data_IF_147042137732
#
_entry.id   IF_147042137732
#
_cell.length_a   1.000
_cell.length_b   1.000
_cell.length_c   1.000
_cell.angle_alpha   90.00
_cell.angle_beta   90.00
_cell.angle_gamma   90.00
#
_symmetry.space_group_name_H-M   'P 1'
#
loop_
_entity.id
_entity.type
_entity.pdbx_description
1 polymer ?
#
# COMPACT_ATOMS: atom_id res chain seq x y z
N UNK A 1 -17.27 -23.54 -44.92
CA UNK A 1 -17.40 -24.55 -43.83
C UNK A 1 -16.99 -23.87 -42.77
N UNK A 2 -16.92 -23.75 -41.82
CA UNK A 2 -16.10 -23.16 -40.35
C UNK A 2 -15.54 -24.45 -39.84
N UNK A 3 -14.43 -25.07 -40.14
CA UNK A 3 -14.31 -26.45 -39.03
C UNK A 3 -13.68 -25.99 -37.66
N UNK A 4 -14.68 -26.76 -36.89
CA UNK A 4 -14.18 -26.89 -35.48
C UNK A 4 -12.94 -26.66 -35.22
N UNK A 5 -12.21 -25.59 -34.36
CA UNK A 5 -11.02 -26.21 -33.92
C UNK A 5 -11.21 -26.78 -32.20
N UNK A 6 -10.60 -27.48 -32.08
CA UNK A 6 -10.44 -28.70 -31.29
C UNK A 6 -9.80 -27.31 -30.62
N UNK A 7 -10.05 -26.95 -28.85
CA UNK A 7 -9.74 -26.29 -27.81
C UNK A 7 -8.88 -27.42 -26.90
N UNK A 8 -8.06 -27.26 -26.61
CA UNK A 8 -7.32 -28.03 -25.73
C UNK A 8 -8.04 -28.31 -24.35
N UNK A 9 -8.81 -29.17 -24.07
CA UNK A 9 -9.16 -28.93 -22.56
C UNK A 9 -7.57 -28.97 -21.55
N UNK A 10 -7.88 -28.17 -20.51
CA UNK A 10 -7.23 -28.42 -19.32
C UNK A 10 -6.09 -28.54 -19.02
N UNK A 11 -4.84 -28.20 -19.12
CA UNK A 11 -3.71 -27.89 -19.20
C UNK A 11 -3.44 -29.16 -17.69
N UNK A 12 -3.02 -30.42 -17.24
CA UNK A 12 -2.94 -30.83 -16.30
C UNK A 12 -1.69 -29.75 -15.36
N UNK A 13 -1.57 -29.40 -14.03
CA UNK A 13 -1.00 -28.61 -13.12
C UNK A 13 0.49 -29.58 -12.93
N UNK A 14 1.56 -28.96 -13.36
CA UNK A 14 2.85 -29.77 -13.06
C UNK A 14 3.27 -29.40 -11.43
N UNK A 15 3.35 -30.48 -10.39
CA UNK A 15 3.16 -30.81 -9.19
C UNK A 15 4.57 -29.39 -8.71
N UNK A 16 5.77 -29.27 -9.54
CA UNK A 16 6.57 -28.47 -8.89
C UNK A 16 6.38 -27.25 -9.85
N UNK A 17 5.70 -26.74 -10.37
CA UNK A 17 5.09 -25.56 -10.65
C UNK A 17 4.76 -24.51 -9.46
N UNK A 18 5.64 -24.25 -8.82
CA UNK A 18 5.23 -23.07 -7.60
C UNK A 18 3.93 -21.78 -7.93
N UNK A 19 4.17 -21.60 -9.33
CA UNK A 19 3.00 -20.58 -10.07
C UNK A 19 1.53 -20.90 -9.63
N UNK A 20 1.03 -22.13 -9.54
CA UNK A 20 -0.21 -22.90 -9.19
C UNK A 20 -0.33 -23.49 -8.26
N UNK A 21 0.32 -22.68 -6.93
CA UNK A 21 -0.21 -22.25 -5.70
C UNK A 21 -1.61 -21.57 -5.91
N UNK A 22 -2.90 -22.21 -6.27
CA UNK A 22 -4.09 -21.22 -6.11
C UNK A 22 -3.40 -19.75 -5.37
N UNK A 23 -3.39 -18.70 -6.00
CA UNK A 23 -3.20 -17.52 -5.29
C UNK A 23 -3.95 -16.96 -4.81
N UNK A 24 -4.52 -17.07 -2.96
CA UNK A 24 -4.67 -16.36 -2.35
C UNK A 24 -4.55 -14.98 -2.36
N UNK A 25 -4.75 -14.06 -3.14
CA UNK A 25 -3.86 -12.89 -3.50
C UNK A 25 -4.84 -12.28 -2.54
N UNK A 26 -4.86 -11.73 -1.32
CA UNK A 26 -5.38 -11.24 0.17
C UNK A 26 -4.13 -9.50 -0.37
N UNK A 27 -5.07 -8.23 -0.77
CA UNK A 27 -5.14 -7.10 -1.36
C UNK A 27 -5.13 -6.51 0.04
N UNK A 28 -4.34 -6.23 1.28
CA UNK A 28 -5.19 -5.88 2.85
C UNK A 28 -4.91 -4.27 2.11
N UNK A 29 -6.52 -3.91 1.80
CA UNK A 29 -6.70 -2.42 2.23
C UNK A 29 -6.32 -1.28 3.44
N UNK A 30 -5.70 -0.68 3.65
CA UNK A 30 -5.81 -0.59 5.21
C UNK A 30 -6.17 1.06 5.38
N UNK A 31 -7.66 1.74 5.29
CA UNK A 31 -7.55 2.80 5.92
C UNK A 31 -7.33 3.36 7.16
N UNK A 32 -6.49 4.21 6.90
CA UNK A 32 -6.34 4.91 8.80
C UNK A 32 -6.08 3.38 9.44
N UNK A 33 -4.55 3.34 10.14
CA UNK A 33 -4.58 2.06 10.64
C UNK A 33 -5.07 2.45 12.42
N UNK A 34 -5.81 2.13 12.70
CA UNK A 34 -6.44 2.03 14.22
C UNK A 34 -5.49 1.98 15.24
N UNK A 35 -5.71 1.87 16.61
CA UNK A 35 -5.23 1.33 17.62
C UNK A 35 -4.71 0.21 17.38
N UNK A 36 -2.95 0.47 18.52
CA UNK A 36 -2.52 -0.64 18.73
C UNK A 36 -2.92 -1.96 18.37
N UNK A 37 -4.07 -2.05 18.64
CA UNK A 37 -4.67 -3.72 18.37
C UNK A 37 -4.84 -4.20 17.15
N UNK A 38 -5.19 -3.21 16.26
CA UNK A 38 -5.36 -3.62 14.91
C UNK A 38 -4.08 -4.06 14.34
N UNK A 39 -3.02 -3.13 14.36
CA UNK A 39 -1.63 -3.64 14.29
C UNK A 39 -1.58 -5.36 14.51
N UNK A 40 -1.19 -5.83 15.52
CA UNK A 40 -1.19 -6.85 15.94
C UNK A 40 -1.99 -8.03 15.27
N UNK A 41 -3.55 -7.67 15.42
CA UNK A 41 -4.33 -8.54 14.58
C UNK A 41 -3.55 -8.89 13.30
N UNK A 42 -3.63 -7.86 12.00
CA UNK A 42 -3.07 -7.61 11.12
C UNK A 42 -1.26 -8.61 11.33
N UNK A 43 -0.55 -8.44 11.96
CA UNK A 43 0.23 -9.24 11.88
C UNK A 43 0.15 -10.83 12.36
N UNK A 44 -0.71 -10.99 13.02
CA UNK A 44 -0.82 -12.48 13.83
C UNK A 44 -1.76 -13.21 12.54
N UNK A 45 -2.49 -12.53 11.49
CA UNK A 45 -2.99 -12.93 10.50
C UNK A 45 -2.47 -13.12 9.29
N UNK A 46 -1.29 -12.66 8.75
CA UNK A 46 -0.33 -12.64 8.06
C UNK A 46 0.91 -13.63 8.78
N UNK A 47 1.29 -13.72 9.90
CA UNK A 47 2.11 -14.62 10.54
C UNK A 47 1.59 -15.99 10.15
N UNK A 48 -0.03 -15.89 10.50
CA UNK A 48 -0.86 -17.21 10.68
C UNK A 48 -0.25 -18.01 9.71
N UNK A 49 0.03 -18.05 8.04
CA UNK A 49 -0.39 -17.99 6.99
C UNK A 49 -1.78 -18.50 6.01
N UNK A 50 -2.78 -18.05 7.27
CA UNK A 50 -4.43 -18.50 6.43
C UNK A 50 -4.30 -17.73 5.32
N UNK A 51 -3.91 -16.73 4.70
CA UNK A 51 -3.82 -15.47 3.96
C UNK A 51 -3.20 -16.09 2.54
N UNK A 52 -2.13 -17.27 2.78
CA UNK A 52 -1.23 -17.82 1.74
C UNK A 52 -0.15 -16.74 1.64
N UNK A 53 0.38 -16.53 0.45
CA UNK A 53 1.48 -15.47 0.26
C UNK A 53 0.92 -13.78 -0.06
N UNK A 54 1.67 -13.07 0.86
CA UNK A 54 0.58 -11.66 0.18
C UNK A 54 2.00 -11.23 -0.98
N UNK A 55 1.31 -10.80 -1.99
CA UNK A 55 1.32 -10.34 -2.95
C UNK A 55 1.13 -9.09 -3.44
N UNK A 56 0.49 -8.41 -2.44
CA UNK A 56 0.43 -6.79 -2.74
C UNK A 56 -0.22 -6.08 -1.36
N UNK A 57 -0.15 -4.92 -1.19
CA UNK A 57 -0.46 -4.10 0.36
C UNK A 57 -0.93 -2.95 -0.16
N UNK A 58 -1.71 -2.46 -0.05
CA UNK A 58 -2.42 -1.13 -0.51
C UNK A 58 -2.29 -0.17 1.05
N UNK A 59 -1.87 0.89 0.84
CA UNK A 59 -2.43 1.84 2.23
C UNK A 59 -2.84 2.98 1.42
N UNK A 60 -4.18 3.09 1.93
CA UNK A 60 -4.97 4.35 1.33
C UNK A 60 -5.18 5.23 2.84
N UNK A 61 -4.93 6.24 2.42
CA UNK A 61 -5.34 7.50 3.50
C UNK A 61 -6.00 8.40 2.56
N UNK A 62 -7.35 8.68 2.69
CA UNK A 62 -8.19 9.65 2.45
C UNK A 62 -8.57 10.85 2.92
N UNK A 63 -8.53 12.07 2.61
CA UNK A 63 -9.73 13.06 3.75
C UNK A 63 -9.91 14.63 3.25
N UNK A 64 -10.86 14.68 3.24
CA UNK A 64 -11.45 16.39 2.42
C UNK A 64 -11.98 17.26 3.55
N UNK A 65 -11.17 18.32 3.97
CA UNK A 65 -11.59 19.07 4.94
C UNK A 65 -10.39 19.65 4.91
N UNK A 66 -9.87 21.01 5.47
CA UNK A 66 -9.35 22.19 5.54
C UNK A 66 -9.03 21.70 6.87
N UNK A 67 -9.14 20.83 7.50
CA UNK A 67 -9.79 20.25 9.15
C UNK A 67 -8.14 18.50 8.99
N UNK A 68 -7.49 18.43 7.75
CA UNK A 68 -6.67 17.50 7.62
C UNK A 68 -5.56 18.00 8.02
N UNK A 69 -4.97 18.18 8.88
CA UNK A 69 -3.50 18.35 10.05
C UNK A 69 -2.48 18.70 8.71
N UNK A 70 -2.33 18.84 7.49
CA UNK A 70 -1.43 18.87 6.18
C UNK A 70 -1.79 19.94 6.10
N UNK A 71 -2.46 21.36 6.65
CA UNK A 71 -2.47 22.77 5.72
C UNK A 71 -3.21 23.66 6.41
N UNK A 72 -3.42 23.72 7.62
CA UNK A 72 -4.20 24.12 8.92
C UNK A 72 -3.12 25.51 9.22
N UNK A 73 -3.55 26.83 8.49
CA UNK A 73 -2.67 28.29 9.26
C UNK A 73 -1.97 27.83 10.62
N UNK A 74 -2.89 27.08 12.02
CA UNK A 74 -2.08 27.07 12.89
C UNK A 74 -1.18 26.19 13.29
N UNK A 75 -0.73 25.29 11.79
CA UNK A 75 0.28 24.18 11.94
C UNK A 75 1.59 24.19 11.40
N UNK A 76 2.21 25.60 11.58
CA UNK A 76 2.45 26.14 10.38
C UNK A 76 4.07 24.76 9.65
N UNK A 77 4.26 23.65 10.85
CA UNK A 77 5.43 22.60 10.29
C UNK A 77 4.60 21.97 9.15
N UNK A 78 3.30 21.19 9.37
CA UNK A 78 3.23 20.33 8.53
C UNK A 78 2.66 20.79 7.00
N UNK A 79 2.52 22.31 7.30
CA UNK A 79 2.26 23.50 5.64
C UNK A 79 3.65 23.51 5.26
N UNK A 80 4.83 22.94 5.38
CA UNK A 80 6.01 23.54 5.52
C UNK A 80 7.18 22.02 5.07
N UNK A 81 7.58 22.23 4.19
CA UNK A 81 8.19 20.76 2.74
C UNK A 81 9.56 21.13 3.63
N UNK A 82 10.03 22.17 4.09
CA UNK A 82 11.60 22.20 4.41
C UNK A 82 11.76 22.17 5.98
N UNK A 83 10.72 21.58 6.34
CA UNK A 83 10.80 20.99 7.77
C UNK A 83 10.27 19.71 8.25
N UNK A 84 10.27 19.40 6.80
CA UNK A 84 9.82 17.63 6.90
C UNK A 84 7.95 17.50 7.28
N UNK A 85 7.38 18.86 6.81
CA UNK A 85 5.62 18.88 6.66
C UNK A 85 5.33 18.19 5.15
N UNK A 86 3.94 17.94 5.15
CA UNK A 86 3.36 17.39 3.91
C UNK A 86 3.22 15.67 4.49
N UNK A 87 2.77 15.38 3.25
CA UNK A 87 1.53 14.12 3.57
C UNK A 87 2.53 13.05 3.42
N UNK A 88 3.87 13.38 2.90
CA UNK A 88 4.78 11.97 2.81
C UNK A 88 5.22 11.81 3.61
N UNK A 89 5.33 12.88 4.68
CA UNK A 89 6.66 13.18 5.88
C UNK A 89 5.71 12.72 7.21
N UNK A 90 4.10 13.11 6.92
CA UNK A 90 3.78 12.88 8.26
C UNK A 90 2.92 11.18 8.08
N UNK A 91 2.18 10.71 7.03
CA UNK A 91 1.21 9.48 6.75
C UNK A 91 2.39 8.98 5.92
N UNK A 92 3.36 9.06 5.13
CA UNK A 92 3.74 8.25 4.28
C UNK A 92 4.94 7.31 5.47
N UNK A 93 5.43 8.15 6.10
CA UNK A 93 6.45 7.50 7.31
C UNK A 93 5.47 6.60 8.45
N UNK A 94 4.33 6.48 8.82
CA UNK A 94 3.48 5.73 8.89
C UNK A 94 3.09 4.49 8.81
N UNK A 95 2.80 4.94 7.13
CA UNK A 95 2.28 3.60 6.24
C UNK A 95 3.88 2.54 5.85
N UNK A 96 4.86 3.25 5.78
CA UNK A 96 6.10 2.42 5.53
C UNK A 96 6.72 1.44 6.65
N UNK A 97 6.28 2.14 8.08
CA UNK A 97 6.34 1.55 9.26
C UNK A 97 5.78 0.46 9.70
N UNK A 98 4.00 0.60 8.92
CA UNK A 98 3.14 -0.72 9.06
C UNK A 98 3.48 -1.85 7.97
N UNK A 99 3.82 -1.23 6.76
CA UNK A 99 4.10 -1.99 5.98
C UNK A 99 5.30 -3.03 5.89
N UNK A 100 6.32 -2.65 6.59
CA UNK A 100 7.72 -2.78 6.97
C UNK A 100 7.72 -3.92 8.11
N UNK A 101 6.65 -3.92 8.51
CA UNK A 101 6.66 -4.49 10.11
C UNK A 101 5.77 -5.89 9.64
N UNK A 102 4.84 -5.78 8.50
CA UNK A 102 4.22 -7.31 7.67
C UNK A 102 5.05 -8.22 6.77
N UNK A 103 5.64 -7.21 6.04
CA UNK A 103 6.63 -7.90 5.36
C UNK A 103 8.02 -8.48 5.74
N UNK A 104 8.45 -9.39 5.63
CA UNK A 104 9.88 -9.98 6.37
C UNK A 104 11.00 -9.71 5.12
N UNK A 105 10.38 -9.57 4.27
CA UNK A 105 11.98 -9.26 3.02
C UNK A 105 12.21 -7.86 2.71
N UNK A 106 13.38 -7.49 2.31
CA UNK A 106 14.38 -6.33 2.09
C UNK A 106 13.20 -6.06 0.95
N UNK A 107 12.95 -4.30 1.32
CA UNK A 107 12.81 -3.15 0.66
C UNK A 107 13.43 -2.89 -0.97
N UNK A 108 13.29 -2.93 -2.26
CA UNK A 108 14.47 -3.48 -2.93
C UNK A 108 14.53 -1.58 -4.20
N UNK A 109 13.11 -1.52 -4.25
CA UNK A 109 12.25 -0.31 -4.95
C UNK A 109 11.53 0.96 -4.63
N UNK A 110 11.44 2.43 -5.06
CA UNK A 110 10.32 3.10 -4.32
C UNK A 110 10.36 4.31 -5.78
N UNK A 111 8.79 4.49 -5.31
CA UNK A 111 8.99 4.91 -6.89
C UNK A 111 7.29 5.85 -6.62
N UNK A 112 6.97 6.71 -7.22
CA UNK A 112 6.19 7.41 -6.46
C UNK A 112 5.71 8.68 -7.54
N UNK A 113 4.72 9.48 -7.27
CA UNK A 113 3.91 11.12 -7.80
C UNK A 113 3.19 11.49 -7.12
N UNK A 114 3.62 12.38 -6.68
CA UNK A 114 3.17 13.34 -5.74
C UNK A 114 2.40 14.60 -6.71
N UNK A 115 0.97 15.58 -6.40
CA UNK A 115 0.38 16.36 -6.72
C UNK A 115 0.23 17.43 -6.11
N UNK A 116 0.23 18.77 -6.28
CA UNK A 116 -0.03 19.91 -5.91
C UNK A 116 -1.42 20.46 -6.69
N UNK A 117 -2.20 20.99 -6.07
CA UNK A 117 -3.48 21.77 -6.56
C UNK A 117 -3.93 22.76 -6.18
N UNK A 118 -3.29 23.47 -5.02
CA UNK A 118 -3.72 24.58 -4.33
C UNK A 118 -2.45 25.32 -3.99
N UNK A 119 -2.86 26.89 -4.05
CA UNK A 119 -1.63 28.04 -4.05
C UNK A 119 -0.82 28.17 -2.80
N UNK A 120 -1.41 27.41 -1.64
CA UNK A 120 -1.20 27.76 -0.37
C UNK A 120 -0.54 27.61 0.58
N UNK A 121 -0.06 25.70 0.50
CA UNK A 121 0.93 25.54 1.31
C UNK A 121 2.45 25.11 0.12
N UNK A 122 3.48 25.13 0.67
CA UNK A 122 4.63 24.39 0.36
C UNK A 122 4.65 22.86 -0.05
N UNK A 123 4.01 22.52 0.51
CA UNK A 123 3.85 20.75 1.03
C UNK A 123 2.74 20.49 -0.45
N UNK A 124 2.60 18.92 -0.68
CA UNK A 124 1.45 18.23 -1.58
C UNK A 124 0.41 18.02 -1.02
N UNK A 125 -0.57 18.07 -2.35
CA UNK A 125 -1.93 17.40 -1.86
C UNK A 125 -2.57 16.63 -2.18
N UNK A 126 -1.72 15.61 -2.56
CA UNK A 126 -1.72 14.20 -2.93
C UNK A 126 -0.29 13.80 -3.12
N UNK A 127 -0.40 12.06 -2.53
CA UNK A 127 1.01 11.90 -2.45
C UNK A 127 0.55 10.17 -3.09
N UNK A 128 1.16 9.22 -4.18
CA UNK A 128 1.51 8.11 -3.89
C UNK A 128 2.78 7.72 -4.20
N UNK A 129 2.87 6.19 -3.53
CA UNK A 129 4.24 5.89 -3.50
C UNK A 129 3.93 4.11 -3.67
N UNK A 130 5.02 3.90 -4.50
CA UNK A 130 4.74 1.97 -5.11
C UNK A 130 5.93 1.68 -4.26
N UNK A 131 6.19 0.41 -3.75
CA UNK A 131 7.26 -0.22 -3.31
C UNK A 131 7.33 -1.45 -3.38
N UNK A 132 8.63 -1.75 -3.71
CA UNK A 132 9.06 -3.30 -4.45
C UNK A 132 9.66 -3.97 -3.14
N UNK A 133 9.48 -5.33 -2.67
CA UNK A 133 9.76 -6.00 -1.67
C UNK A 133 10.49 -7.33 -2.21
N UNK A 134 12.27 -7.79 -2.19
CA UNK A 134 12.76 -8.76 -2.79
C UNK A 134 11.39 -10.14 -2.16
#
# INVERSE_FOLDING_TARGET
MCGEADVPLYRQSDPDDRSDRACRQVAVGVPQLPPRRQRRALKEVVGSGQLGEVFHIEVTTWGYDGGSYCGRPDEPWRARKEVSGGALYDWGAHAIDWVLSLVPSRMTQVTGFFHKFREAPSNEDQTCALTAFA
#
